data_IF_771138120927
#
_entry.id   IF_771138120927
#
_cell.length_a   1.000
_cell.length_b   1.000
_cell.length_c   1.000
_cell.angle_alpha   90.00
_cell.angle_beta   90.00
_cell.angle_gamma   90.00
#
_symmetry.space_group_name_H-M   'P 1'
#
loop_
_entity.id
_entity.type
_entity.pdbx_description
1 polymer ?
#
# COMPACT_ATOMS: atom_id res chain seq x y z
N UNK A 1 -5.16 2.81 -10.15
CA UNK A 1 -5.32 4.35 -9.91
C UNK A 1 -6.46 4.40 -9.32
N UNK A 2 -6.54 5.13 -8.64
CA UNK A 2 -8.02 5.53 -7.49
C UNK A 2 -8.35 7.02 -7.94
N UNK A 3 -8.48 7.37 -9.14
CA UNK A 3 -8.83 8.87 -9.99
C UNK A 3 -9.95 9.09 -9.80
N UNK A 4 -10.18 9.75 -8.87
CA UNK A 4 -11.76 10.21 -8.53
C UNK A 4 -12.71 9.70 -7.44
N UNK A 5 -11.96 8.41 -6.63
CA UNK A 5 -12.26 7.80 -5.85
C UNK A 5 -11.87 9.17 -4.36
N UNK A 6 -13.04 8.83 -3.71
CA UNK A 6 -12.79 9.35 -2.31
C UNK A 6 -12.66 8.63 -1.09
N UNK A 7 -13.53 7.24 -1.11
CA UNK A 7 -13.05 6.21 -0.37
C UNK A 7 -12.53 4.88 -0.67
N UNK A 8 -12.19 3.82 0.02
CA UNK A 8 -11.52 2.50 0.37
C UNK A 8 -12.18 1.84 1.34
N UNK A 9 -12.21 0.31 1.12
CA UNK A 9 -12.74 -0.66 1.46
C UNK A 9 -11.69 -1.42 1.77
N UNK A 10 -11.20 -1.73 2.98
CA UNK A 10 -10.96 -2.72 3.34
C UNK A 10 -11.74 -3.70 4.27
N UNK A 11 -11.43 -5.35 4.02
CA UNK A 11 -11.70 -6.16 5.52
C UNK A 11 -10.61 -6.60 6.30
N UNK A 12 -11.02 -6.53 7.61
CA UNK A 12 -10.03 -6.98 8.77
C UNK A 12 -10.15 -8.66 8.89
N UNK A 13 -9.09 -8.90 8.52
CA UNK A 13 -9.00 -10.25 8.87
C UNK A 13 -9.55 -10.61 10.26
N UNK A 14 -10.79 -11.54 10.39
CA UNK A 14 -11.31 -11.69 11.31
C UNK A 14 -10.27 -12.79 12.53
N UNK A 15 -9.35 -13.36 12.51
CA UNK A 15 -7.82 -13.71 13.37
C UNK A 15 -7.39 -12.71 13.92
N UNK A 16 -7.46 -11.65 13.99
CA UNK A 16 -7.01 -10.11 14.22
C UNK A 16 -7.53 -9.77 15.51
N UNK A 17 -5.62 -10.14 16.58
CA UNK A 17 -6.09 -10.33 18.25
C UNK A 17 -7.15 -8.58 18.48
N UNK A 18 -7.20 -8.82 19.61
CA UNK A 18 -8.58 -7.55 20.04
C UNK A 18 -7.16 -6.84 20.63
N UNK A 19 -7.65 -5.20 20.43
CA UNK A 19 -6.63 -4.22 21.31
C UNK A 19 -6.94 -3.10 20.42
N UNK A 20 -6.44 -2.26 20.70
CA UNK A 20 -5.67 -0.99 20.03
C UNK A 20 -4.53 -1.00 19.11
N UNK A 21 -5.01 -0.67 18.08
CA UNK A 21 -4.16 -0.39 17.04
C UNK A 21 -3.92 1.00 16.21
N UNK A 22 -2.81 1.20 14.80
CA UNK A 22 -2.70 2.43 14.54
C UNK A 22 -2.88 1.99 13.37
N UNK A 23 -4.18 2.16 12.48
CA UNK A 23 -4.47 1.82 11.26
C UNK A 23 -4.25 2.83 10.51
N UNK A 24 -2.95 2.49 9.40
CA UNK A 24 -2.49 3.61 8.35
C UNK A 24 -2.99 3.27 7.02
N UNK A 25 -3.41 4.36 6.55
CA UNK A 25 -3.68 4.39 5.18
C UNK A 25 -2.69 4.96 4.32
N UNK A 26 -2.19 4.53 3.01
CA UNK A 26 -1.30 5.11 2.66
C UNK A 26 -1.77 4.98 0.83
N UNK A 27 -1.31 6.23 0.31
CA UNK A 27 -1.48 6.15 -1.30
C UNK A 27 0.28 6.76 -1.39
N UNK A 28 0.29 5.92 -2.50
CA UNK A 28 1.85 6.08 -3.25
C UNK A 28 1.34 6.96 -4.63
N UNK A 29 2.15 7.68 -5.30
CA UNK A 29 2.17 8.58 -6.01
C UNK A 29 3.64 8.18 -6.44
N UNK A 30 3.86 6.63 -7.71
CA UNK A 30 5.24 6.84 -8.29
C UNK A 30 5.26 7.65 -9.27
N UNK A 31 6.59 8.00 -9.83
CA UNK A 31 6.67 8.76 -10.99
C UNK A 31 7.77 8.12 -11.81
N UNK A 32 7.94 9.07 -12.72
CA UNK A 32 9.67 8.94 -13.67
C UNK A 32 10.64 9.66 -13.36
N UNK A 33 10.85 10.60 -12.29
CA UNK A 33 11.39 11.64 -11.94
C UNK A 33 12.89 10.33 -10.53
N UNK A 34 13.43 9.97 -10.74
CA UNK A 34 14.10 9.45 -10.00
C UNK A 34 14.22 9.39 -8.65
N UNK A 35 14.27 9.08 -7.38
CA UNK A 35 14.02 9.47 -6.37
C UNK A 35 12.89 10.34 -5.81
N UNK A 36 11.86 10.78 -6.52
CA UNK A 36 10.73 11.36 -6.38
C UNK A 36 9.44 10.65 -6.65
N UNK A 37 8.87 10.30 -5.43
CA UNK A 37 7.87 9.19 -5.17
C UNK A 37 6.98 10.48 -4.08
N UNK A 38 5.66 10.28 -4.62
CA UNK A 38 4.84 11.56 -3.01
C UNK A 38 3.62 10.05 -2.52
N UNK A 39 3.65 10.31 -1.05
CA UNK A 39 3.26 9.65 0.09
C UNK A 39 2.45 10.45 0.35
N UNK A 40 1.19 9.79 0.62
CA UNK A 40 0.27 10.54 1.65
C UNK A 40 -0.43 9.77 2.23
N UNK A 41 0.06 9.62 3.55
CA UNK A 41 -0.31 8.88 4.73
C UNK A 41 -1.38 9.23 5.49
N UNK A 42 -2.20 8.23 5.76
CA UNK A 42 -3.20 8.73 6.86
C UNK A 42 -3.05 7.84 7.97
N UNK A 43 -3.32 8.08 9.09
CA UNK A 43 -3.64 7.62 10.46
C UNK A 43 -4.93 7.39 11.44
N UNK A 44 -5.42 6.10 11.74
CA UNK A 44 -6.39 6.26 12.71
C UNK A 44 -6.23 5.61 13.68
N UNK A 45 -6.60 5.51 15.22
CA UNK A 45 -6.67 5.24 16.17
C UNK A 45 -8.17 4.28 16.08
N UNK A 46 -7.45 2.84 16.50
CA UNK A 46 -8.91 2.12 16.32
C UNK A 46 -8.88 0.78 17.49
N UNK A 47 -9.72 0.42 17.60
CA UNK A 47 -10.18 -0.29 18.90
C UNK A 47 -10.62 -1.79 18.48
N UNK A 48 -10.12 -2.77 18.06
CA UNK A 48 -10.79 -4.52 17.62
C UNK A 48 -11.16 -4.81 18.70
N UNK A 49 -12.15 -5.21 18.16
CA UNK A 49 -13.26 -5.93 19.37
C UNK A 49 -13.51 -7.36 18.79
N UNK A 50 -13.78 -8.66 19.47
CA UNK A 50 -14.46 -9.64 19.19
C UNK A 50 -13.82 -10.96 19.48
N UNK A 51 -13.74 -12.15 19.09
CA UNK A 51 -13.12 -13.38 19.20
C UNK A 51 -11.67 -13.75 19.12
N UNK A 52 -11.26 -12.79 18.04
CA UNK A 52 -10.33 -13.01 17.40
C UNK A 52 -8.87 -13.32 17.61
N UNK A 53 -7.94 -13.59 17.09
CA UNK A 53 -6.64 -13.89 17.33
C UNK A 53 -6.41 -15.20 16.78
N UNK A 54 -5.44 -15.75 17.37
CA UNK A 54 -4.70 -17.45 17.20
C UNK A 54 -3.36 -17.44 15.57
N UNK A 55 -3.09 -16.02 15.37
CA UNK A 55 -2.63 -15.63 14.50
C UNK A 55 -1.62 -14.11 14.88
N UNK A 56 -0.61 -14.13 14.86
CA UNK A 56 0.15 -13.14 15.16
C UNK A 56 0.55 -12.26 13.56
N UNK A 57 0.07 -10.96 13.70
CA UNK A 57 0.48 -10.03 12.29
C UNK A 57 1.53 -10.47 11.95
N UNK A 58 1.90 -10.43 10.71
CA UNK A 58 2.87 -10.76 10.20
C UNK A 58 3.19 -10.72 8.76
N UNK A 59 4.31 -10.26 8.11
CA UNK A 59 5.40 -9.91 8.67
C UNK A 59 5.54 -8.61 9.06
N UNK A 60 6.15 -7.91 9.98
CA UNK A 60 6.32 -6.64 10.58
C UNK A 60 7.54 -5.68 9.71
N UNK A 61 7.20 -4.67 9.78
CA UNK A 61 8.02 -3.39 9.02
C UNK A 61 8.66 -2.15 10.13
N UNK A 62 8.95 -1.37 10.06
CA UNK A 62 9.46 -0.37 10.52
C UNK A 62 9.50 0.77 9.37
N UNK A 63 8.76 1.79 10.04
CA UNK A 63 8.37 3.06 9.49
C UNK A 63 9.40 4.49 9.80
N UNK A 64 10.27 4.72 9.00
CA UNK A 64 10.62 4.39 7.68
C UNK A 64 11.52 3.34 6.99
N UNK A 65 11.88 2.78 7.48
CA UNK A 65 13.15 1.93 7.19
C UNK A 65 12.77 0.89 6.24
N UNK A 66 11.70 0.88 5.92
CA UNK A 66 11.14 -0.63 4.84
C UNK A 66 10.99 0.07 3.62
N UNK A 67 11.13 1.12 3.61
CA UNK A 67 11.52 2.13 2.50
C UNK A 67 12.59 2.36 1.62
N UNK A 68 12.82 1.17 0.39
CA UNK A 68 13.62 1.14 -0.42
C UNK A 68 13.17 2.26 -1.90
N UNK A 69 14.25 3.48 -1.54
CA UNK A 69 14.35 4.28 -2.91
C UNK A 69 14.35 3.90 -3.88
N UNK A 70 14.78 2.77 -4.14
CA UNK A 70 14.74 1.82 -5.42
C UNK A 70 14.12 0.87 -6.02
N UNK A 71 13.02 0.67 -4.46
CA UNK A 71 11.97 -0.29 -4.94
C UNK A 71 11.14 -0.23 -6.60
N UNK A 72 11.04 -0.68 -7.49
CA UNK A 72 10.24 -0.52 -9.07
C UNK A 72 9.13 -0.20 -8.07
N UNK A 73 8.33 -0.49 -7.53
CA UNK A 73 7.25 0.15 -6.94
C UNK A 73 7.02 1.48 -7.10
N UNK A 74 7.94 2.42 -6.88
CA UNK A 74 7.91 3.90 -6.98
C UNK A 74 8.20 4.45 -8.25
N UNK A 75 8.71 3.77 -9.21
CA UNK A 75 9.13 4.32 -10.34
C UNK A 75 7.79 3.60 -11.62
N UNK A 76 7.37 4.80 -12.22
CA UNK A 76 6.81 4.46 -13.84
C UNK A 76 7.66 5.26 -14.94
N UNK A 77 7.54 4.56 -16.12
CA UNK A 77 7.90 5.15 -16.86
C UNK A 77 7.21 6.24 -17.45
N UNK A 78 8.15 7.50 -17.98
CA UNK A 78 7.68 8.64 -18.24
C UNK A 78 6.30 7.92 -19.20
N UNK A 79 6.56 7.55 -20.76
CA UNK A 79 5.14 7.49 -21.18
C UNK A 79 4.39 6.76 -21.08
N UNK A 80 4.01 5.86 -19.72
CA UNK A 80 3.25 5.44 -18.52
C UNK A 80 2.40 6.67 -18.07
N UNK A 81 3.53 7.24 -17.47
CA UNK A 81 2.85 8.51 -16.56
C UNK A 81 2.25 9.54 -17.08
N UNK A 82 2.49 9.51 -18.33
CA UNK A 82 2.11 10.64 -19.47
C UNK A 82 0.28 10.08 -20.09
N UNK A 83 0.69 8.69 -19.87
CA UNK A 83 -0.30 8.53 -20.85
C UNK A 83 -0.30 8.21 -22.12
N UNK A 84 0.57 8.03 -22.59
CA UNK A 84 1.49 7.84 -24.11
C UNK A 84 1.43 6.48 -24.83
N UNK A 85 1.25 5.59 -23.84
CA UNK A 85 0.91 4.49 -24.07
C UNK A 85 -0.21 3.70 -24.51
N UNK A 86 -0.70 3.04 -25.42
CA UNK A 86 -1.78 2.03 -25.08
C UNK A 86 -2.27 1.65 -24.24
N UNK A 87 -3.09 1.21 -23.68
CA UNK A 87 -3.55 0.41 -22.15
C UNK A 87 -2.80 -0.80 -22.43
N UNK A 88 -2.90 -1.40 -22.98
CA UNK A 88 -2.26 -2.98 -23.17
C UNK A 88 -0.63 -2.95 -23.15
N UNK A 89 -0.03 -1.76 -23.56
CA UNK A 89 1.29 -1.89 -23.34
C UNK A 89 1.83 -1.27 -21.62
N UNK A 90 0.95 -0.64 -21.21
CA UNK A 90 1.17 0.28 -19.98
C UNK A 90 1.38 -0.84 -18.77
N UNK A 91 1.47 -2.45 -18.78
CA UNK A 91 1.33 -3.22 -18.26
C UNK A 91 0.89 -3.14 -16.54
N UNK A 92 0.32 -3.15 -16.89
CA UNK A 92 -0.36 -2.73 -14.86
C UNK A 92 -0.68 -3.75 -14.15
N UNK A 93 -0.88 -4.90 -14.43
CA UNK A 93 -0.59 -5.94 -14.24
C UNK A 93 0.17 -6.72 -13.89
N UNK A 94 1.87 -5.90 -13.78
CA UNK A 94 2.99 -6.32 -13.01
C UNK A 94 3.21 -5.25 -12.21
N UNK A 95 2.52 -4.20 -12.01
CA UNK A 95 3.07 -3.14 -11.21
C UNK A 95 2.84 -4.26 -9.47
N UNK A 96 4.60 -3.79 -9.23
CA UNK A 96 4.67 -4.59 -7.70
C UNK A 96 4.29 -3.50 -6.60
N UNK A 97 3.02 -3.54 -5.31
CA UNK A 97 3.28 -3.23 -4.72
C UNK A 97 4.78 -2.94 -3.54
N UNK A 98 4.61 -1.50 -3.24
CA UNK A 98 6.27 -1.64 -1.97
C UNK A 98 5.62 -2.39 -1.03
N UNK A 99 6.29 -2.37 0.33
CA UNK A 99 6.13 -3.57 1.21
C UNK A 99 6.36 -4.41 1.51
N UNK A 100 5.60 -5.14 2.50
CA UNK A 100 5.88 -6.35 2.71
C UNK A 100 4.25 -7.56 2.48
N UNK A 101 4.24 -8.50 1.92
CA UNK A 101 3.30 -9.45 1.34
C UNK A 101 2.09 -9.07 2.52
N UNK A 102 1.39 -9.19 2.04
CA UNK A 102 -0.40 -9.33 2.97
C UNK A 102 -0.09 -10.23 3.85
N UNK A 103 -0.55 -10.18 5.07
CA UNK A 103 -0.93 -10.48 6.25
C UNK A 103 -2.42 -11.42 5.87
N UNK A 104 -2.75 -12.22 5.79
CA UNK A 104 -4.12 -13.27 5.57
C UNK A 104 -4.88 -13.47 6.84
N UNK A 105 -4.30 -13.25 7.78
CA UNK A 105 -4.76 -13.64 9.03
C UNK A 105 -4.30 -14.99 9.82
#
# INVERSE_FOLDING_TARGET
>A
MLYGKTDFNFTLPRTTPPGKYIMRFEYVFPTSLPNYAQFFPNCALVNVMGPGGGTTPGPTVKIPDFYDANDPGFWLPFNQEYQKLPPESMRMTEYKLVGPPLWRG
#
